data_IF_821089806582
#
_entry.id   IF_821089806582
#
_cell.length_a   1.000
_cell.length_b   1.000
_cell.length_c   1.000
_cell.angle_alpha   90.00
_cell.angle_beta   90.00
_cell.angle_gamma   90.00
#
_symmetry.space_group_name_H-M   'P 1'
#
loop_
_entity.id
_entity.type
_entity.pdbx_description
1 polymer ?
#
# COMPACT_ATOMS: atom_id res chain seq x y z
N UNK A 1 -2.59 -4.07 13.20
CA UNK A 1 -2.59 -2.78 12.75
C UNK A 1 -4.18 -2.41 12.18
N UNK A 2 -3.63 -0.73 11.85
CA UNK A 2 -5.64 -0.32 11.08
C UNK A 2 -5.01 -0.17 9.71
N UNK A 3 -6.07 -1.02 9.06
CA UNK A 3 -6.36 -0.22 7.85
C UNK A 3 -8.05 0.04 7.28
N UNK A 4 -7.75 0.53 5.91
CA UNK A 4 -9.15 0.88 4.88
C UNK A 4 -9.76 -0.38 4.58
N UNK A 5 -11.09 -0.49 4.90
CA UNK A 5 -11.91 -2.20 4.63
C UNK A 5 -12.77 -1.04 3.41
N UNK A 6 -13.45 -1.89 2.77
CA UNK A 6 -14.07 -1.71 2.12
C UNK A 6 -15.38 -1.24 2.57
N UNK A 7 -16.48 -0.86 2.49
CA UNK A 7 -17.92 -0.86 3.44
C UNK A 7 -18.91 -0.03 2.23
N UNK A 8 -19.38 -1.05 1.41
CA UNK A 8 -20.51 -0.70 -0.26
C UNK A 8 -21.63 -0.39 0.72
N UNK A 9 -22.61 -0.82 2.05
CA UNK A 9 -23.81 -0.80 2.13
C UNK A 9 -23.73 0.24 3.06
N UNK A 10 -22.39 0.70 3.56
CA UNK A 10 -22.46 1.88 4.90
C UNK A 10 -22.40 3.32 4.07
N UNK A 11 -23.11 4.96 4.66
CA UNK A 11 -22.74 5.72 4.33
C UNK A 11 -21.27 6.49 3.72
N UNK A 12 -20.72 5.72 4.27
CA UNK A 12 -19.40 5.74 3.53
C UNK A 12 -18.43 4.74 2.94
N UNK A 13 -18.02 4.93 1.87
CA UNK A 13 -17.69 3.78 0.98
C UNK A 13 -16.77 3.01 1.72
N UNK A 14 -15.70 3.22 2.89
CA UNK A 14 -14.46 2.49 3.55
C UNK A 14 -14.68 2.89 4.88
N UNK A 15 -14.18 2.07 6.20
CA UNK A 15 -14.06 2.01 7.60
C UNK A 15 -12.83 2.08 7.79
N UNK A 16 -12.02 2.78 8.74
CA UNK A 16 -10.65 2.08 9.03
C UNK A 16 -11.23 0.87 10.19
N UNK A 17 -10.81 -0.17 10.13
CA UNK A 17 -10.35 -1.19 11.14
C UNK A 17 -9.27 -2.12 11.36
N UNK A 18 -9.39 -2.56 12.97
CA UNK A 18 -8.42 -3.36 13.38
C UNK A 18 -8.38 -4.98 12.20
N UNK A 19 -7.06 -4.78 11.78
CA UNK A 19 -6.91 -6.19 10.74
C UNK A 19 -5.41 -6.68 11.17
N UNK A 20 -5.08 -8.03 10.72
CA UNK A 20 -4.31 -8.88 11.13
C UNK A 20 -2.67 -8.10 10.70
N UNK A 21 -1.63 -8.20 10.95
CA UNK A 21 -0.45 -7.77 10.78
C UNK A 21 -0.46 -8.19 8.89
N UNK A 22 0.12 -7.84 8.14
CA UNK A 22 0.59 -8.59 7.12
C UNK A 22 2.10 -9.85 7.42
N UNK A 23 1.85 -10.36 6.46
CA UNK A 23 2.75 -11.44 6.57
C UNK A 23 3.52 -11.77 4.95
N UNK A 24 4.69 -11.17 4.88
CA UNK A 24 5.35 -10.87 3.78
C UNK A 24 5.83 -12.61 3.17
N UNK A 25 5.82 -13.10 2.05
CA UNK A 25 6.21 -13.63 1.38
C UNK A 25 7.83 -13.65 1.26
N UNK A 26 8.64 -14.69 0.99
CA UNK A 26 10.24 -14.47 0.81
C UNK A 26 10.56 -14.07 0.02
N UNK A 27 10.11 -13.38 -1.10
CA UNK A 27 9.97 -12.03 -1.77
C UNK A 27 9.66 -10.65 -1.80
N UNK A 28 8.89 -10.79 -0.79
CA UNK A 28 8.18 -9.22 -0.30
C UNK A 28 9.33 -8.34 1.17
N UNK A 29 8.67 -7.34 0.62
CA UNK A 29 9.38 -6.62 1.94
C UNK A 29 8.51 -6.03 2.68
N UNK A 30 8.63 -5.80 3.86
CA UNK A 30 6.95 -5.27 5.05
C UNK A 30 7.72 -3.57 4.96
N UNK A 31 6.49 -3.30 4.10
CA UNK A 31 6.48 -1.48 3.79
C UNK A 31 5.79 -0.53 4.99
N UNK A 32 6.12 0.17 5.75
CA UNK A 32 5.21 1.35 6.32
C UNK A 32 4.78 2.18 5.48
N UNK A 33 3.53 2.57 5.50
CA UNK A 33 2.82 3.33 4.88
C UNK A 33 2.89 4.85 5.31
N UNK A 34 3.81 5.76 4.60
CA UNK A 34 3.14 6.66 4.56
C UNK A 34 3.00 7.90 3.72
N UNK A 35 2.27 7.45 2.26
CA UNK A 35 1.63 8.06 1.53
C UNK A 35 0.65 6.98 0.76
N UNK A 36 -0.34 6.79 -0.16
CA UNK A 36 -0.55 6.11 -1.04
C UNK A 36 -2.00 7.37 -2.14
N UNK A 37 -1.61 6.63 -3.22
CA UNK A 37 -2.82 6.98 -4.21
C UNK A 37 -4.06 6.74 -4.18
N UNK A 38 -5.01 7.55 -4.10
CA UNK A 38 -6.41 7.42 -4.27
C UNK A 38 -6.74 7.65 -6.18
N UNK A 39 -6.97 6.57 -6.84
CA UNK A 39 -7.27 6.98 -8.12
C UNK A 39 -8.58 6.69 -8.59
N UNK A 40 -9.54 6.47 -9.45
CA UNK A 40 -10.64 6.84 -10.10
C UNK A 40 -10.74 5.42 -9.73
N UNK A 41 -9.92 4.14 -10.45
CA UNK A 41 -10.50 2.89 -10.67
C UNK A 41 -10.61 2.23 -9.16
N UNK A 42 -9.72 2.82 -8.08
CA UNK A 42 -10.08 2.07 -6.58
C UNK A 42 -11.68 2.30 -6.21
N UNK A 43 -11.79 3.59 -6.32
CA UNK A 43 -13.15 4.70 -5.82
C UNK A 43 -14.43 3.81 -6.65
N UNK A 44 -14.08 3.16 -8.10
CA UNK A 44 -15.19 2.28 -8.89
C UNK A 44 -15.54 0.98 -7.99
N UNK A 45 -14.04 0.29 -7.63
CA UNK A 45 -13.92 -1.00 -7.12
C UNK A 45 -14.60 -0.78 -5.69
N UNK A 46 -14.36 0.10 -5.01
CA UNK A 46 -15.37 -0.25 -3.41
C UNK A 46 -16.91 0.10 -3.64
N UNK A 47 -17.46 0.36 -4.67
CA UNK A 47 -19.10 -0.24 -5.13
C UNK A 47 -18.80 -1.27 -5.53
N UNK A 48 -18.06 -2.12 -6.47
CA UNK A 48 -18.28 -3.40 -6.63
C UNK A 48 -17.48 -4.76 -6.29
N UNK A 49 -16.85 -4.08 -4.96
CA UNK A 49 -16.19 -5.33 -3.93
C UNK A 49 -16.88 -5.47 -3.09
N UNK A 50 -17.04 -6.96 -2.39
CA UNK A 50 -17.85 -6.79 -1.16
C UNK A 50 -17.04 -6.46 0.12
N UNK A 51 -17.93 -6.29 1.34
CA UNK A 51 -17.13 -5.82 2.27
C UNK A 51 -16.48 -6.37 3.16
N UNK A 52 -15.26 -5.68 3.15
CA UNK A 52 -13.92 -6.28 4.05
C UNK A 52 -13.01 -6.20 3.01
N UNK A 53 -13.27 -6.39 1.57
CA UNK A 53 -12.37 -5.53 0.69
C UNK A 53 -10.95 -4.55 1.07
N UNK A 54 -9.79 -5.16 0.50
CA UNK A 54 -9.09 -3.56 1.10
C UNK A 54 -8.45 -3.20 -0.14
N UNK A 55 -8.38 -2.18 -0.25
CA UNK A 55 -8.21 -1.21 -1.71
C UNK A 55 -6.33 -0.77 -1.19
N UNK A 56 -6.32 -0.32 -2.17
CA UNK A 56 -4.88 0.59 -2.36
C UNK A 56 -3.50 -0.34 -3.57
N UNK A 57 -3.46 0.10 -4.29
CA UNK A 57 -2.31 -0.78 -5.06
C UNK A 57 -1.09 0.51 -5.26
N UNK A 58 -1.40 1.50 -5.03
CA UNK A 58 0.36 2.47 -5.05
C UNK A 58 0.75 3.05 -3.69
N UNK A 59 1.59 2.81 -3.32
CA UNK A 59 2.39 3.13 -1.85
C UNK A 59 3.36 3.10 -1.68
N UNK A 60 3.92 4.80 -1.08
CA UNK A 60 5.36 5.48 -0.95
C UNK A 60 5.42 4.86 0.93
N UNK A 61 6.65 4.45 1.09
CA UNK A 61 6.84 4.64 2.25
C UNK A 61 8.00 3.77 2.91
N UNK A 62 8.19 3.63 4.28
CA UNK A 62 10.16 2.81 4.22
C UNK A 62 9.95 1.13 4.48
N UNK A 63 10.80 0.57 3.80
CA UNK A 63 11.04 -0.92 4.54
C UNK A 63 11.47 -1.13 5.69
N UNK A 64 10.53 -1.39 6.54
CA UNK A 64 10.74 -2.06 7.97
C UNK A 64 10.92 -3.55 8.23
N UNK A 65 10.98 -4.30 6.97
CA UNK A 65 11.66 -5.38 7.07
C UNK A 65 12.08 -5.90 5.75
N UNK A 66 13.06 -6.12 5.50
CA UNK A 66 13.57 -6.88 4.39
C UNK A 66 13.05 -7.91 3.69
N UNK A 67 12.80 -8.41 2.22
CA UNK A 67 12.68 -9.58 1.89
C UNK A 67 13.63 -10.78 2.56
N UNK A 68 12.89 -11.71 2.74
CA UNK A 68 13.72 -13.13 3.86
C UNK A 68 14.79 -13.33 2.40
N UNK A 69 14.40 -13.58 1.20
CA UNK A 69 15.22 -14.14 0.16
C UNK A 69 16.76 -13.20 0.18
N UNK A 70 16.71 -12.28 0.98
CA UNK A 70 17.88 -11.22 0.42
C UNK A 70 18.11 -10.49 -0.94
N UNK A 71 16.59 -10.26 -1.30
CA UNK A 71 16.51 -9.54 -2.66
C UNK A 71 16.06 -8.32 -2.40
N UNK A 72 15.98 -7.07 -3.20
CA UNK A 72 15.50 -5.81 -2.86
C UNK A 72 16.20 -4.79 -1.74
N UNK A 73 15.62 -3.66 -1.46
CA UNK A 73 16.13 -2.81 -0.42
C UNK A 73 16.13 -3.17 0.77
N UNK A 74 16.64 -2.75 1.99
CA UNK A 74 17.28 -3.41 3.46
C UNK A 74 16.38 -2.47 3.87
N UNK A 75 15.87 -2.86 5.39
CA UNK A 75 15.11 -2.16 6.61
C UNK A 75 15.57 -0.42 6.11
N UNK A 76 14.87 0.53 6.66
CA UNK A 76 15.48 1.72 6.50
C UNK A 76 15.52 2.48 5.08
N UNK A 77 14.94 1.96 3.71
CA UNK A 77 15.16 1.90 2.72
C UNK A 77 13.93 2.93 2.53
N UNK A 78 14.02 4.16 1.77
CA UNK A 78 12.49 4.69 1.00
C UNK A 78 11.84 4.07 0.11
N UNK A 79 10.91 4.03 -0.50
CA UNK A 79 10.30 2.88 -1.68
C UNK A 79 9.04 3.95 -2.19
N UNK A 80 9.30 3.55 -3.13
CA UNK A 80 7.84 3.41 -3.71
C UNK A 80 7.26 1.68 -4.36
N UNK A 81 6.29 1.41 -3.98
CA UNK A 81 5.28 -0.10 -4.51
C UNK A 81 4.30 -0.10 -5.49
N UNK A 82 4.06 -0.81 -6.04
CA UNK A 82 2.81 -1.37 -6.66
C UNK A 82 2.46 -2.80 -5.30
N UNK A 83 1.46 -2.51 -4.87
CA UNK A 83 0.70 -3.72 -4.25
C UNK A 83 -0.93 -4.30 -5.08
N UNK A 84 -1.62 -5.45 -4.55
CA UNK A 84 -2.69 -5.69 -5.49
C UNK A 84 -3.46 -4.85 -4.93
N UNK A 85 -3.50 -5.21 -3.64
CA UNK A 85 -4.20 -4.31 -2.77
C UNK A 85 -3.56 -4.60 -1.24
N UNK A 86 -4.48 -3.68 -0.11
CA UNK A 86 -4.29 -3.42 1.09
C UNK A 86 -3.71 -2.43 1.29
N UNK A 87 -2.88 -1.56 0.31
CA UNK A 87 -2.05 -0.04 0.72
C UNK A 87 -2.61 0.84 1.39
N UNK A 88 -3.57 1.11 1.17
CA UNK A 88 -4.49 1.72 2.21
C UNK A 88 -4.83 1.39 3.78
N UNK A 89 -3.28 0.92 4.68
CA UNK A 89 -3.43 0.56 5.82
C UNK A 89 -1.78 0.87 6.24
N UNK A 90 -1.49 1.11 7.58
CA UNK A 90 -0.13 1.14 8.15
C UNK A 90 0.69 0.59 7.96
N UNK A 91 0.89 -0.75 7.33
CA UNK A 91 2.24 -1.53 6.53
C UNK A 91 1.21 -2.33 5.65
N UNK A 92 2.17 -2.60 4.60
CA UNK A 92 1.92 -4.04 3.54
C UNK A 92 3.00 -4.39 3.06
N UNK A 93 2.71 -5.60 2.74
CA UNK A 93 3.64 -6.66 2.22
C UNK A 93 3.71 -6.34 0.62
N UNK A 94 4.71 -6.17 -0.06
CA UNK A 94 5.18 -5.21 -1.44
C UNK A 94 6.37 -6.46 -1.98
N UNK A 95 5.71 -6.60 -3.08
CA UNK A 95 7.00 -7.41 -3.80
C UNK A 95 7.85 -7.05 -4.19
N UNK A 96 9.35 -7.32 -4.23
CA UNK A 96 10.39 -6.75 -4.69
C UNK A 96 10.77 -6.62 -5.75
N UNK A 97 9.70 -7.02 -6.81
CA UNK A 97 9.55 -6.84 -8.52
C UNK A 97 9.10 -5.25 -8.62
N UNK A 98 7.92 -5.68 -7.63
CA UNK A 98 7.47 -4.23 -8.01
C UNK A 98 7.66 -3.07 -6.96
N UNK A 99 8.80 -3.10 -6.73
CA UNK A 99 9.22 -1.46 -5.53
C UNK A 99 10.58 -0.77 -6.33
N UNK A 100 10.32 0.10 -5.87
CA UNK A 100 11.86 1.03 -6.19
C UNK A 100 12.18 1.84 -5.34
N UNK A 101 13.44 2.37 -4.92
CA UNK A 101 14.11 3.20 -4.15
C UNK A 101 13.47 4.41 -4.51
N UNK A 102 13.02 4.85 -3.21
CA UNK A 102 13.05 6.55 -3.70
C UNK A 102 14.33 7.31 -3.46
N UNK A 103 14.36 8.52 -3.87
CA UNK A 103 15.21 9.29 -3.85
C UNK A 103 15.11 10.13 -2.76
N UNK A 104 16.14 10.47 -1.75
CA UNK A 104 15.75 11.41 -0.57
C UNK A 104 15.53 12.90 -0.83
N UNK A 105 15.49 13.15 -1.57
CA UNK A 105 14.77 15.02 -2.10
C UNK A 105 13.45 14.62 -2.85
N UNK A 106 12.77 13.55 -3.32
CA UNK A 106 11.31 13.56 -3.25
C UNK A 106 10.86 12.96 -2.08
N UNK A 107 9.63 14.01 -1.54
CA UNK A 107 8.43 13.43 -0.87
C UNK A 107 7.81 12.00 -1.02
N UNK A 108 7.06 11.66 0.02
CA UNK A 108 6.09 10.09 -0.55
C UNK A 108 5.12 10.89 -1.04
N UNK A 109 4.30 11.92 -0.70
CA UNK A 109 3.34 12.41 -1.03
C UNK A 109 3.81 12.66 -2.58
N UNK A 110 4.94 13.22 -2.79
CA UNK A 110 4.74 13.57 -4.03
C UNK A 110 5.45 12.21 -5.18
N UNK A 111 6.09 11.15 -4.35
CA UNK A 111 5.86 9.47 -5.38
C UNK A 111 4.96 8.86 -5.56
N UNK A 112 4.18 8.97 -4.46
CA UNK A 112 2.32 8.51 -4.61
C UNK A 112 1.82 8.67 -5.81
N UNK A 113 1.27 7.85 -7.12
CA UNK A 113 1.38 8.43 -8.69
C UNK A 113 -0.04 9.08 -8.01
N UNK A 114 -0.61 10.23 -9.13
CA UNK A 114 -1.48 11.27 -8.61
C UNK A 114 -2.12 10.62 -9.74
N UNK A 115 -4.04 10.32 -9.47
CA UNK A 115 -4.97 10.07 -10.25
C UNK A 115 -5.46 10.99 -11.45
N UNK A 116 -5.28 12.44 -11.48
CA UNK A 116 -5.53 13.38 -12.43
C UNK A 116 -4.39 13.25 -13.41
N UNK A 117 -3.43 12.67 -13.52
CA UNK A 117 -2.02 12.16 -14.57
C UNK A 117 -2.57 11.76 -15.45
N UNK A 118 -3.54 10.65 -15.90
CA UNK A 118 -3.70 10.34 -16.76
C UNK A 118 -4.72 11.05 -17.92
#
# INVERSE_FOLDING_TARGET
>A
MLAFVNTPSAPLPVALREVADPQPAADEALVEVHAFAVNRGELFLLAMRPEGWRPGQDVAGVVVQAAADGSGPKAGTRVVALVDGGGWAQRVAAPIARMAALPDNVSFASAAPSPSRD
#
